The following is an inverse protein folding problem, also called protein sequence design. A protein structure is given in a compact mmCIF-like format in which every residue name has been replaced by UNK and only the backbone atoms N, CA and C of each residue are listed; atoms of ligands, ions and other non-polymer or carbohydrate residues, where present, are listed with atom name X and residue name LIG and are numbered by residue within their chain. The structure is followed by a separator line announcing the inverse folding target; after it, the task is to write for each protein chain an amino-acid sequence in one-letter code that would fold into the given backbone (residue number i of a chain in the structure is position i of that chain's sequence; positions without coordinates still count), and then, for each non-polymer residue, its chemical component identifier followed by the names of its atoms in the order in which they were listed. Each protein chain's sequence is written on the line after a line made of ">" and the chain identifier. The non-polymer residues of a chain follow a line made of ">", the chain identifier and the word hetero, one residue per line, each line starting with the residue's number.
data_IF_111464426658
#
_entry.id   IF_111464426658
#
_cell.length_a   1.000
_cell.length_b   1.000
_cell.length_c   1.000
_cell.angle_alpha   90.00
_cell.angle_beta   90.00
_cell.angle_gamma   90.00
#
_symmetry.space_group_name_H-M   'P 1'
#
loop_
_entity.id
_entity.type
_entity.pdbx_description
1 polymer ?
#
# COMPACT_ATOMS: atom_id res chain seq x y z
N UNK A 1 -10.07 -5.14 0.32
CA UNK A 1 -9.09 -4.49 0.84
C UNK A 1 -7.55 -4.95 0.74
N UNK A 2 -6.82 -5.99 0.87
CA UNK A 2 -5.63 -6.22 0.83
C UNK A 2 -5.05 -5.77 -0.93
N UNK A 3 -5.65 -5.57 -1.75
CA UNK A 3 -5.00 -4.81 -2.91
C UNK A 3 -4.85 -3.35 -2.83
N UNK A 4 -6.09 -3.08 -1.81
CA UNK A 4 -5.85 -1.04 -2.12
C UNK A 4 -4.55 -0.67 -1.14
N UNK A 5 -4.76 -1.91 0.11
CA UNK A 5 -3.46 -1.64 0.86
C UNK A 5 -2.13 -1.43 0.46
N UNK A 6 -1.83 -2.65 -0.94
CA UNK A 6 -0.55 -2.93 -1.61
C UNK A 6 -0.67 -1.52 -2.55
N UNK A 7 -1.88 -0.96 -3.02
CA UNK A 7 -1.49 0.17 -3.90
C UNK A 7 -1.28 1.43 -3.13
N UNK A 8 -1.55 1.51 -2.03
CA UNK A 8 -1.63 2.81 -1.24
C UNK A 8 0.13 3.05 -1.14
N UNK A 9 0.75 1.74 -0.29
CA UNK A 9 2.18 1.12 -0.20
C UNK A 9 2.79 2.13 -1.36
N UNK A 10 2.31 2.83 -2.44
CA UNK A 10 3.43 3.27 -3.49
C UNK A 10 2.84 4.40 -4.11
N UNK A 11 1.67 4.91 -3.63
CA UNK A 11 0.44 5.64 -4.30
C UNK A 11 -0.07 6.35 -3.12
N UNK A 12 -0.96 7.36 -3.13
CA UNK A 12 -1.09 8.28 -2.63
C UNK A 12 -2.61 7.66 -1.96
N UNK A 13 -2.90 8.03 -0.47
CA UNK A 13 -4.51 7.43 -0.06
C UNK A 13 -5.36 7.66 -1.08
N UNK A 14 -5.22 8.84 -1.39
CA UNK A 14 -6.38 9.36 -2.21
C UNK A 14 -6.96 8.80 -3.74
N UNK A 15 -5.65 8.73 -4.21
CA UNK A 15 -5.35 7.72 -5.56
C UNK A 15 -6.28 6.43 -5.86
N UNK A 16 -5.19 5.72 -4.41
CA UNK A 16 -6.22 4.53 -4.34
C UNK A 16 -7.17 4.37 -4.28
N UNK A 17 -7.89 5.10 -3.33
CA UNK A 17 -9.39 5.18 -3.10
C UNK A 17 -9.77 5.06 -4.02
N UNK A 18 -9.88 6.03 -4.77
CA UNK A 18 -10.68 6.41 -6.17
C UNK A 18 -10.61 5.93 -7.14
N UNK A 19 -9.29 5.11 -7.42
CA UNK A 19 -9.11 3.72 -8.37
C UNK A 19 -9.85 2.87 -7.65
N UNK A 20 -9.75 2.05 -6.36
CA UNK A 20 -10.26 1.21 -6.19
C UNK A 20 -11.97 1.07 -6.33
N UNK A 21 -12.31 2.14 -5.24
CA UNK A 21 -13.83 2.75 -5.27
C UNK A 21 -14.72 2.69 -6.65
N UNK A 22 -13.82 2.99 -8.15
CA UNK A 22 -14.50 2.95 -9.64
C UNK A 22 -14.51 1.01 -9.94
N UNK A 23 -13.44 0.05 -9.44
CA UNK A 23 -13.12 -0.70 -9.55
C UNK A 23 -14.24 -1.65 -8.98
N UNK A 24 -14.71 -0.91 -7.64
CA UNK A 24 -15.55 -1.44 -6.83
C UNK A 24 -17.05 -1.67 -6.93
N UNK A 25 -17.53 -0.49 -7.94
CA UNK A 25 -19.07 -0.17 -8.50
C UNK A 25 -20.00 -1.07 -9.05
N UNK A 26 -19.14 -1.92 -9.99
CA UNK A 26 -20.07 -3.49 -10.23
C UNK A 26 -20.51 -3.82 -9.57
N UNK A 27 -19.45 -4.14 -8.56
CA UNK A 27 -19.69 -5.11 -7.21
C UNK A 27 -20.44 -4.68 -5.79
N UNK A 28 -20.37 -3.48 -6.04
CA UNK A 28 -21.61 -2.55 -4.91
C UNK A 28 -22.80 -2.48 -5.48
N UNK A 29 -23.69 -2.94 -6.54
CA UNK A 29 -24.66 -2.67 -7.33
C UNK A 29 -25.35 -4.02 -7.23
N UNK A 30 -24.81 -5.30 -6.80
CA UNK A 30 -25.06 -6.42 -6.77
C UNK A 30 -24.78 -6.78 -4.82
N UNK A 31 -24.26 -6.69 -4.40
CA UNK A 31 -23.78 -6.50 -2.93
C UNK A 31 -24.74 -5.37 -1.72
N UNK A 32 -26.04 -5.47 -2.20
CA UNK A 32 -26.53 -4.20 -1.11
C UNK A 32 -26.31 -4.42 0.11
N UNK A 33 -25.99 -5.24 1.05
CA UNK A 33 -25.83 -5.45 2.48
C UNK A 33 -24.76 -5.44 3.09
N UNK A 34 -23.61 -5.91 1.62
CA UNK A 34 -22.29 -5.76 1.81
C UNK A 34 -21.50 -4.70 1.44
N UNK A 35 -22.28 -3.42 0.42
CA UNK A 35 -21.57 -2.17 0.00
C UNK A 35 -21.24 -1.27 1.13
N UNK A 36 -21.57 -0.92 1.97
CA UNK A 36 -20.88 -0.39 3.24
C UNK A 36 -19.57 -1.10 3.93
N UNK A 37 -19.60 -2.01 3.53
CA UNK A 37 -18.66 -2.79 4.04
C UNK A 37 -17.26 -2.57 3.26
N UNK A 38 -17.85 -2.82 1.59
CA UNK A 38 -16.67 -2.12 0.50
C UNK A 38 -16.64 -0.58 0.37
N UNK A 39 -17.40 0.47 0.79
CA UNK A 39 -17.57 2.03 0.31
C UNK A 39 -16.08 2.23 1.61
N UNK A 40 -16.89 2.02 2.84
CA UNK A 40 -15.80 1.85 3.87
C UNK A 40 -14.48 1.15 4.13
N UNK A 41 -14.31 -0.24 3.57
CA UNK A 41 -13.03 -0.79 3.55
C UNK A 41 -11.86 -0.52 2.80
N UNK A 42 -12.38 0.33 1.55
CA UNK A 42 -11.49 0.65 0.59
C UNK A 42 -10.61 1.90 1.40
N UNK A 43 -10.85 2.94 1.75
CA UNK A 43 -10.31 4.42 2.54
C UNK A 43 -9.48 3.63 3.58
N UNK A 44 -10.49 2.59 4.37
CA UNK A 44 -8.96 2.16 5.34
C UNK A 44 -7.99 1.79 4.72
N UNK A 45 -8.61 0.44 3.80
CA UNK A 45 -7.14 -0.02 3.61
C UNK A 45 -6.81 0.43 3.02
N UNK A 46 -6.55 1.73 2.14
CA UNK A 46 -5.73 2.79 1.58
C UNK A 46 -4.70 3.30 2.64
N UNK A 47 -5.74 4.07 3.85
CA UNK A 47 -4.66 4.72 5.33
C UNK A 47 -3.86 3.64 5.77
N UNK A 48 -4.12 2.24 5.85
CA UNK A 48 -3.31 1.40 6.67
C UNK A 48 -2.49 0.86 5.80
N UNK A 49 -2.27 0.91 4.32
CA UNK A 49 -1.85 0.61 3.62
C UNK A 49 -0.51 1.64 3.23
N UNK A 50 -0.88 2.71 3.14
CA UNK A 50 0.15 4.36 3.30
C UNK A 50 1.07 4.28 4.11
N UNK A 51 0.82 3.45 5.66
CA UNK A 51 1.47 4.14 6.80
C UNK A 51 2.67 2.53 6.23
N UNK A 52 2.26 1.84 5.43
CA UNK A 52 3.81 0.82 5.56
C UNK A 52 4.69 0.90 4.82
N UNK A 53 5.24 2.07 4.52
CA UNK A 53 6.20 2.26 3.53
C UNK A 53 6.87 3.92 3.78
N UNK A 54 7.71 3.88 3.82
CA UNK A 54 8.44 5.48 3.39
C UNK A 54 7.18 6.55 2.76
N UNK A 55 6.74 6.21 1.53
CA UNK A 55 6.42 6.83 0.24
C UNK A 55 4.87 6.99 0.62
N UNK A 56 4.36 6.26 1.35
CA UNK A 56 2.87 5.92 0.97
C UNK A 56 2.37 7.22 1.52
N UNK A 57 2.70 7.89 2.54
CA UNK A 57 2.46 9.22 2.94
C UNK A 57 3.37 10.12 3.22
N UNK A 58 2.72 11.71 2.86
CA UNK A 58 3.66 12.69 3.44
C UNK A 58 4.01 12.56 5.03
N UNK A 59 3.38 12.18 6.21
CA UNK A 59 3.74 11.53 7.93
C UNK A 59 4.95 11.35 7.89
N UNK A 60 5.19 9.87 6.99
CA UNK A 60 6.35 9.02 7.21
C UNK A 60 7.01 9.59 6.75
N UNK A 61 7.12 10.34 5.69
CA UNK A 61 8.78 11.11 5.36
C UNK A 61 9.10 12.48 6.71
N UNK A 62 8.27 12.89 7.28
CA UNK A 62 8.30 13.77 8.30
C UNK A 62 8.83 13.10 9.40
N UNK A 63 8.30 12.12 9.66
CA UNK A 63 8.46 10.70 11.19
C UNK A 63 9.86 10.71 10.78
N UNK A 64 10.33 9.98 9.70
CA UNK A 64 11.77 9.61 9.28
C UNK A 64 12.90 10.65 9.33
N UNK A 65 12.36 11.88 8.46
CA UNK A 65 13.20 13.02 8.75
C UNK A 65 13.74 13.73 10.36
N UNK A 66 13.15 13.40 10.99
CA UNK A 66 12.50 14.19 12.52
C UNK A 66 13.95 13.00 13.44
N UNK A 67 13.20 11.61 13.37
CA UNK A 67 13.74 10.25 13.38
C UNK A 67 15.82 11.15 13.24
N UNK A 68 15.71 11.19 11.79
CA UNK A 68 17.42 11.19 11.97
C UNK A 68 17.94 12.89 12.21
N UNK A 69 17.12 13.56 12.48
CA UNK A 69 17.52 14.67 13.13
C UNK A 69 17.82 14.43 14.29
N UNK A 70 16.88 13.30 15.44
CA UNK A 70 17.39 13.42 16.84
C UNK A 70 18.71 12.25 16.52
N UNK A 71 19.25 11.88 15.51
CA UNK A 71 20.36 10.96 15.68
C UNK A 71 19.76 9.43 15.34
N UNK A 72 18.60 9.16 14.99
CA UNK A 72 18.24 8.01 14.67
C UNK A 72 17.52 7.82 13.21
N UNK A 73 19.05 7.58 12.21
CA UNK A 73 18.47 7.08 11.07
C UNK A 73 17.72 6.39 10.59
N UNK A 74 16.51 6.32 10.09
CA UNK A 74 15.73 5.27 9.75
C UNK A 74 15.23 4.56 8.61
N UNK A 75 16.13 4.05 7.60
CA UNK A 75 16.57 3.56 6.55
C UNK A 75 15.15 2.21 6.01
N UNK A 76 14.96 2.69 4.91
CA UNK A 76 13.60 2.26 4.06
C UNK A 76 13.56 0.83 4.44
N UNK A 77 14.16 0.12 4.36
CA UNK A 77 13.87 -1.09 4.54
C UNK A 77 13.55 -1.80 6.09
N UNK A 78 14.14 -0.79 7.18
CA UNK A 78 13.99 -0.86 8.79
C UNK A 78 13.10 -0.52 8.95
N UNK A 79 11.82 0.58 8.45
CA UNK A 79 10.63 1.99 8.40
C UNK A 79 9.66 0.52 7.84
N UNK A 80 9.94 -0.25 6.85
CA UNK A 80 9.06 -1.35 6.35
C UNK A 80 9.16 -2.26 7.10
N UNK A 81 10.23 -3.42 7.89
CA UNK A 81 10.34 -3.97 8.68
C UNK A 81 9.42 -4.10 10.16
N UNK A 82 9.24 -2.53 10.22
CA UNK A 82 8.63 -2.14 11.71
C UNK A 82 7.10 -2.53 11.25
N UNK A 83 6.47 -1.15 10.29
CA UNK A 83 5.52 -1.01 10.10
C UNK A 83 4.08 -1.96 9.13
N UNK A 84 5.07 -2.82 8.02
CA UNK A 84 4.80 -3.86 7.17
C UNK A 84 3.72 -4.80 8.50
N UNK A 85 4.64 -5.82 9.52
CA UNK A 85 3.51 -6.54 10.15
C UNK A 85 2.13 -5.93 10.71
N UNK A 86 2.94 -4.88 11.29
CA UNK A 86 1.10 -4.03 12.09
C UNK A 86 0.30 -3.45 10.70
N UNK A 87 0.61 -3.15 9.86
CA UNK A 87 -0.60 -2.64 8.72
C UNK A 87 -0.83 -4.36 8.03
N UNK A 88 -0.22 -5.33 7.90
CA UNK A 88 -0.78 -6.85 7.67
C UNK A 88 -1.90 -6.99 9.14
N UNK A 89 -1.59 -6.79 9.96
CA UNK A 89 -2.44 -7.06 11.09
C UNK A 89 -3.79 -6.02 11.13
N UNK A 90 -3.43 -4.75 10.96
CA UNK A 90 -4.68 -3.91 10.56
C UNK A 90 -5.81 -3.86 9.85
N UNK A 91 -5.16 -4.61 8.54
CA UNK A 91 -5.88 -4.72 7.27
C UNK A 91 -7.00 -6.16 7.61
N UNK A 92 -6.19 -6.83 8.72
CA UNK A 92 -7.03 -8.23 8.85
C UNK A 92 -7.99 -8.00 10.00
N UNK A 93 -7.46 -7.48 11.04
CA UNK A 93 -8.58 -6.44 11.93
C UNK A 93 -9.62 -5.92 11.50
N UNK A 94 -9.29 -4.99 10.25
CA UNK A 94 -10.51 -4.26 9.84
C UNK A 94 -10.99 -4.94 8.90
N UNK A 95 -10.89 -5.87 8.13
CA UNK A 95 -11.42 -6.81 7.27
C UNK A 95 -12.41 -7.86 8.61
N UNK A 96 -11.92 -8.03 9.67
CA UNK A 96 -12.39 -8.92 10.40
C UNK A 96 -14.06 -8.05 10.86
N UNK A 97 -13.37 -6.70 11.34
CA UNK A 97 -14.59 -5.69 11.83
C UNK A 97 -15.72 -5.72 11.09
N UNK A 98 -15.39 -5.11 9.91
CA UNK A 98 -16.08 -5.01 9.04
C UNK A 98 -17.18 -5.99 8.40
N UNK A 99 -16.18 -7.32 8.52
CA UNK A 99 -17.00 -8.36 7.99
C UNK A 99 -18.37 -9.11 8.78
N UNK A 100 -18.25 -8.43 10.38
CA UNK A 100 -18.86 -8.74 11.15
C UNK A 100 -19.88 -8.02 11.48
N UNK A 101 -19.99 -6.59 11.39
CA UNK A 101 -20.63 -5.34 10.85
C UNK A 101 -21.39 -5.62 9.89
N UNK A 102 -21.28 -6.31 8.40
CA UNK A 102 -21.54 -5.50 7.44
C UNK A 102 -21.73 -7.17 6.99
N UNK A 103 -22.40 -7.97 7.16
CA UNK A 103 -22.05 -9.71 6.47
C UNK A 103 -22.68 -9.42 5.14
N UNK A 104 -22.01 -10.66 4.16
CA UNK A 104 -22.49 -10.60 2.75
C UNK A 104 -23.87 -11.75 2.86
N UNK A 105 -25.14 -10.96 2.02
CA UNK A 105 -26.52 -11.98 2.27
C UNK A 105 -26.15 -12.51 0.87
N UNK A 106 -25.50 -12.28 0.19
CA UNK A 106 -25.32 -13.33 -1.38
C UNK A 106 -23.60 -13.93 -1.48
N UNK A 107 -23.44 -14.98 -2.00
CA UNK A 107 -21.71 -15.90 -2.01
C UNK A 107 -21.74 -15.51 -3.39
N UNK A 108 -22.18 -15.15 -4.65
CA UNK A 108 -21.62 -14.75 -6.26
C UNK A 108 -22.24 -13.52 -6.36
N UNK A 109 -21.22 -13.10 -6.89
CA UNK A 109 -21.89 -11.62 -7.77
C UNK A 109 -21.33 -12.49 -9.12
N UNK A 110 -22.78 -11.71 -9.98
CA UNK A 110 -23.00 -11.99 -11.44
C UNK A 110 -21.93 -11.13 -12.45
N UNK A 111 -20.85 -10.73 -11.81
CA UNK A 111 -19.44 -9.63 -13.04
C UNK A 111 -18.76 -10.71 -13.67
N UNK A 112 -19.11 -10.30 -14.87
CA UNK A 112 -18.22 -10.79 -15.84
C UNK A 112 -16.52 -10.02 -16.07
N UNK A 113 -15.85 -10.52 -15.41
CA UNK A 113 -14.59 -9.62 -15.39
C UNK A 113 -14.16 -10.12 -16.47
N UNK A 114 -14.46 -9.00 -17.48
CA UNK A 114 -13.01 -8.23 -18.58
C UNK A 114 -11.67 -8.69 -18.79
N UNK A 115 -11.19 -9.83 -18.75
CA UNK A 115 -9.53 -9.65 -19.09
C UNK A 115 -9.15 -8.44 -19.96
N UNK A 116 -8.60 -7.60 -19.04
CA UNK A 116 -7.09 -6.54 -19.99
C UNK A 116 -6.09 -7.07 -20.04
N UNK A 117 -6.31 -6.69 -21.63
CA UNK A 117 -4.08 -7.20 -21.54
C UNK A 117 -3.52 -5.84 -21.28
N UNK A 118 -2.63 -6.24 -20.64
CA UNK A 118 -1.80 -5.23 -20.24
C UNK A 118 -0.89 -4.34 -21.32
N UNK A 119 -1.08 -2.96 -21.40
CA UNK A 119 -0.53 -2.55 -22.90
C UNK A 119 0.96 -2.35 -22.47
N UNK A 120 2.01 -2.24 -23.40
CA UNK A 120 3.38 -2.08 -23.41
C UNK A 120 4.01 -0.84 -22.19
N UNK A 121 3.23 0.10 -22.64
CA UNK A 121 3.28 1.18 -21.44
C UNK A 121 3.27 1.03 -19.72
N UNK A 122 1.72 0.12 -19.95
CA UNK A 122 1.58 -0.26 -18.33
C UNK A 122 2.88 -1.48 -17.86
N UNK A 123 3.42 -2.50 -19.29
CA UNK A 123 4.75 -3.20 -18.37
C UNK A 123 6.19 -2.47 -18.20
N UNK A 124 6.10 -1.16 -19.36
CA UNK A 124 7.19 -0.36 -18.28
C UNK A 124 7.10 0.51 -17.99
N UNK A 125 6.04 0.72 -17.15
CA UNK A 125 5.90 1.35 -15.91
C UNK A 125 6.04 0.51 -14.79
N UNK A 126 5.41 -0.73 -15.02
CA UNK A 126 5.81 -1.53 -14.37
C UNK A 126 7.03 -1.86 -13.32
N UNK A 127 7.89 -2.13 -14.87
CA UNK A 127 9.52 -2.69 -14.67
C UNK A 127 10.35 -1.56 -13.94
N UNK A 128 9.78 -0.42 -13.97
CA UNK A 128 10.12 0.71 -13.87
C UNK A 128 10.21 0.88 -11.87
N UNK A 129 8.74 0.86 -11.61
CA UNK A 129 8.76 0.60 -10.66
C UNK A 129 9.09 -0.63 -9.13
N UNK A 130 9.40 -1.79 -10.38
CA UNK A 130 10.19 -2.61 -9.52
C UNK A 130 11.45 -2.74 -8.99
N UNK A 131 12.16 -2.08 -10.40
CA UNK A 131 13.43 -1.74 -10.03
C UNK A 131 13.59 -0.81 -9.37
N UNK A 132 12.92 0.24 -9.22
CA UNK A 132 12.89 1.40 -7.99
C UNK A 132 12.41 0.82 -6.72
N UNK A 133 11.90 0.24 -6.32
CA UNK A 133 11.54 -0.41 -5.08
C UNK A 133 12.72 -1.48 -5.17
N UNK A 134 13.31 -2.29 -5.75
CA UNK A 134 14.59 -3.11 -5.15
C UNK A 134 15.66 -2.62 -4.96
N UNK A 135 15.83 -1.06 -5.59
CA UNK A 135 17.11 -0.37 -5.00
C UNK A 135 16.67 0.01 -3.95
N UNK A 136 15.41 0.42 -3.42
CA UNK A 136 15.35 0.87 -1.99
C UNK A 136 15.51 0.24 -1.02
N UNK A 137 15.17 -1.17 -1.32
CA UNK A 137 15.43 -2.26 -0.69
C UNK A 137 17.01 -2.63 -0.35
N UNK A 138 17.76 -2.40 -0.96
CA UNK A 138 19.25 -3.12 -1.53
C UNK A 138 20.52 -2.08 -1.32
N UNK A 139 19.89 -0.59 -1.52
CA UNK A 139 20.90 0.21 -1.42
C UNK A 139 21.79 0.52 -0.22
N UNK A 140 20.91 0.27 1.10
CA UNK A 140 21.42 0.57 2.62
C UNK A 140 22.77 -0.67 2.53
N UNK A 141 22.17 -2.17 2.31
CA UNK A 141 23.37 -3.22 1.77
C UNK A 141 24.51 -2.80 1.02
N UNK A 142 24.14 -2.34 0.09
CA UNK A 142 25.06 -2.26 -1.00
C UNK A 142 26.48 -0.97 -0.47
N UNK A 143 25.55 -0.13 0.32
CA UNK A 143 26.70 1.35 0.38
C UNK A 143 27.53 0.75 1.52
N UNK A 144 26.77 -0.27 2.58
CA UNK A 144 27.86 -0.82 3.64
C UNK A 144 28.93 -2.08 2.80
N UNK A 145 28.40 -2.46 2.09
CA UNK A 145 29.90 -3.41 1.10
C UNK A 145 30.06 -2.89 0.73
N UNK A 146 30.11 -1.96 0.12
CA UNK A 146 31.14 -1.22 -0.62
C UNK A 146 32.14 0.26 0.24
N UNK A 147 31.54 0.19 1.54
CA UNK A 147 32.16 1.19 2.29
C UNK A 147 32.37 2.88 2.05
N UNK A 148 31.38 3.16 1.37
CA UNK A 148 30.42 3.82 1.14
C UNK A 148 29.52 4.55 1.60
N UNK A 149 29.32 4.17 3.22
CA UNK A 149 28.34 4.42 4.02
C UNK A 149 27.94 5.96 4.57
N UNK A 150 29.37 6.65 4.03
CA UNK A 150 29.31 8.32 4.65
C UNK A 150 28.37 8.86 3.23
N UNK A 151 27.68 7.95 2.18
CA UNK A 151 26.69 8.03 1.62
C UNK A 151 25.52 7.96 2.28
N UNK A 152 25.09 8.41 3.21
CA UNK A 152 23.33 8.15 3.70
C UNK A 152 22.46 8.98 2.50
N UNK A 153 21.77 8.55 1.68
CA UNK A 153 21.11 9.54 0.64
C UNK A 153 19.71 9.35 1.51
N UNK A 154 19.10 11.06 1.22
CA UNK A 154 18.16 11.72 2.29
C UNK A 154 16.76 10.56 2.05
N UNK A 155 16.68 9.65 1.52
CA UNK A 155 15.68 8.76 1.26
C UNK A 155 16.48 7.17 1.48
N UNK A 156 17.74 6.58 2.05
CA UNK A 156 17.86 5.83 2.07
C UNK A 156 18.40 5.45 3.71
#
# INVERSE_FOLDING_TARGET
>A
MVTTAFLSMWMSNTASTALMLAVALPVIKHAKEFSKSIVLGIPFAASIGGMCTPIGTPPNAIAIAALREAGYPMPFIEWMARNLPIGLLGIFVASVVLYMFYRPTITEIPVTIKRISIERNGKFTLAVLILTIVLWLTVPVLLNYWGLAIFHPLWC
#
